data_IF_495545775378
#
_entry.id   IF_495545775378
#
_cell.length_a   1.000
_cell.length_b   1.000
_cell.length_c   1.000
_cell.angle_alpha   90.00
_cell.angle_beta   90.00
_cell.angle_gamma   90.00
#
_symmetry.space_group_name_H-M   'P 1'
#
loop_
_entity.id
_entity.type
_entity.pdbx_description
1 polymer ?
#
# COMPACT_ATOMS: atom_id res chain seq x y z
N UNK A 1 2.89 3.09 -14.62
CA UNK A 1 2.44 1.02 -14.18
C UNK A 1 2.46 0.24 -15.22
N UNK A 2 3.17 -0.38 -14.18
CA UNK A 2 3.44 -1.59 -15.51
C UNK A 2 2.44 -3.25 -14.79
N UNK A 3 3.07 -4.28 -15.65
CA UNK A 3 1.94 -5.51 -15.58
C UNK A 3 2.27 -6.07 -14.25
N UNK A 4 3.13 -6.00 -13.44
CA UNK A 4 3.49 -6.67 -12.20
C UNK A 4 2.94 -5.92 -11.26
N UNK A 5 2.94 -4.20 -11.43
CA UNK A 5 2.83 -3.44 -10.41
C UNK A 5 0.82 -3.67 -10.63
N UNK A 6 0.03 -3.18 -11.38
CA UNK A 6 -1.42 -3.34 -11.61
C UNK A 6 -1.83 -4.95 -11.10
N UNK A 7 -0.93 -5.89 -11.37
CA UNK A 7 -1.39 -6.92 -10.91
C UNK A 7 -1.48 -6.75 -9.23
N UNK A 8 -0.25 -6.79 -8.80
CA UNK A 8 -0.50 -6.48 -7.20
C UNK A 8 -1.32 -5.48 -6.55
N UNK A 9 -1.72 -4.39 -7.26
CA UNK A 9 -2.80 -3.07 -7.06
C UNK A 9 -4.10 -4.13 -7.23
N UNK A 10 -4.41 -4.70 -8.04
CA UNK A 10 -5.92 -6.14 -7.90
C UNK A 10 -5.74 -6.85 -6.89
N UNK A 11 -4.35 -7.14 -6.69
CA UNK A 11 -4.16 -7.88 -5.32
C UNK A 11 -4.73 -7.44 -4.12
N UNK A 12 -4.49 -6.43 -3.63
CA UNK A 12 -4.99 -5.31 -2.58
C UNK A 12 -6.49 -5.11 -2.47
N UNK A 13 -6.73 -5.15 -3.70
CA UNK A 13 -8.44 -4.85 -3.83
C UNK A 13 -9.13 -6.20 -3.39
N UNK A 14 -8.61 -7.19 -3.85
CA UNK A 14 -8.90 -9.12 -3.25
C UNK A 14 -10.17 -8.65 -2.36
N UNK A 15 -11.09 -9.91 -2.43
CA UNK A 15 -11.76 -10.05 -1.09
C UNK A 15 -12.18 -11.57 -1.06
N UNK A 16 -11.41 -12.43 -0.12
CA UNK A 16 -10.87 -11.49 1.26
C UNK A 16 -9.62 -11.04 0.82
N UNK A 17 -8.27 -10.38 1.18
CA UNK A 17 -7.55 -9.43 1.21
C UNK A 17 -6.40 -10.70 1.49
N UNK A 18 -5.35 -10.44 0.39
CA UNK A 18 -4.07 -11.19 0.56
C UNK A 18 -3.65 -11.45 1.52
N UNK A 19 -3.08 -12.34 2.79
CA UNK A 19 -1.96 -12.21 3.71
C UNK A 19 -0.47 -12.35 3.15
N UNK A 20 -0.19 -11.86 1.64
CA UNK A 20 1.23 -12.22 1.17
C UNK A 20 2.04 -11.69 0.38
N UNK A 21 1.37 -10.43 0.35
CA UNK A 21 1.68 -8.90 0.08
C UNK A 21 2.90 -8.39 0.98
N UNK A 22 4.00 -8.55 -0.02
CA UNK A 22 5.40 -7.85 1.03
C UNK A 22 5.22 -6.21 1.45
N UNK A 23 5.48 -5.73 2.05
CA UNK A 23 5.61 -3.92 1.89
C UNK A 23 6.48 -3.20 0.97
N UNK A 24 7.26 -4.13 0.28
CA UNK A 24 8.40 -3.42 -0.88
C UNK A 24 7.58 -3.60 -2.08
N UNK A 25 7.31 -4.71 -2.16
CA UNK A 25 5.82 -4.76 -3.29
C UNK A 25 4.95 -3.24 -3.41
N UNK A 26 4.09 -3.51 -2.46
CA UNK A 26 3.33 -1.97 -2.38
C UNK A 26 3.61 -0.95 -2.66
N UNK A 27 5.01 -0.51 -2.18
CA UNK A 27 5.62 0.73 -2.38
C UNK A 27 6.00 1.12 -4.06
N UNK A 28 5.64 -0.17 -4.95
CA UNK A 28 6.01 0.55 -6.41
C UNK A 28 5.08 1.18 -7.00
N UNK A 29 3.80 -0.05 -6.91
CA UNK A 29 2.69 0.73 -7.36
C UNK A 29 2.34 2.62 -6.96
N UNK A 30 2.39 2.20 -5.83
CA UNK A 30 1.97 3.76 -5.01
C UNK A 30 2.95 4.81 -6.12
N UNK A 31 4.45 4.23 -6.54
CA UNK A 31 4.92 5.56 -6.17
C UNK A 31 4.33 5.95 -8.50
N UNK A 32 4.37 4.62 -8.62
CA UNK A 32 3.94 4.57 -9.92
C UNK A 32 2.25 5.10 -10.28
N UNK A 33 1.90 5.52 -8.86
CA UNK A 33 0.45 6.63 -9.24
C UNK A 33 0.63 7.65 -8.25
N UNK A 34 1.92 8.19 -8.10
CA UNK A 34 2.45 9.49 -7.82
C UNK A 34 2.07 9.80 -6.29
N UNK A 35 2.43 8.58 -5.52
CA UNK A 35 2.34 8.45 -3.74
C UNK A 35 3.21 9.13 -3.86
N UNK A 36 3.58 10.01 -3.01
CA UNK A 36 4.84 10.43 -2.15
C UNK A 36 4.87 9.58 -0.33
N UNK A 37 5.96 9.18 -0.97
CA UNK A 37 5.97 8.13 0.43
C UNK A 37 7.53 8.44 1.16
N UNK A 38 7.11 9.15 2.65
CA UNK A 38 8.14 9.97 3.52
C UNK A 38 8.26 9.12 4.79
N UNK A 39 9.77 8.47 5.06
CA UNK A 39 9.87 8.02 6.20
C UNK A 39 9.74 8.55 7.68
N UNK A 40 9.08 8.48 8.41
CA UNK A 40 8.99 8.59 9.50
C UNK A 40 10.14 8.34 11.03
N UNK A 41 9.68 8.42 12.19
CA UNK A 41 10.60 7.86 13.40
C UNK A 41 10.28 6.31 13.42
N UNK A 42 11.51 5.61 13.60
CA UNK A 42 11.24 3.78 13.84
C UNK A 42 10.32 3.39 12.08
N UNK A 43 9.65 2.29 12.41
CA UNK A 43 8.56 1.78 11.50
C UNK A 43 7.99 2.57 10.37
N UNK A 44 7.83 3.58 10.83
CA UNK A 44 6.56 4.60 10.40
C UNK A 44 6.67 5.03 9.07
N UNK A 45 5.85 5.26 7.78
CA UNK A 45 5.52 5.54 6.98
C UNK A 45 4.68 6.36 6.68
N UNK A 46 4.80 7.34 6.31
CA UNK A 46 3.52 8.44 5.75
C UNK A 46 3.63 8.62 3.97
N UNK A 47 2.57 8.07 3.85
CA UNK A 47 1.91 7.96 2.35
C UNK A 47 0.89 9.37 2.03
N UNK A 48 1.23 9.97 0.91
CA UNK A 48 0.39 10.93 0.80
C UNK A 48 -0.23 10.67 -0.85
N UNK A 49 -1.33 10.61 -1.28
CA UNK A 49 -1.99 10.29 -3.23
C UNK A 49 -2.96 11.24 -3.04
N UNK A 50 -3.31 11.73 -3.76
CA UNK A 50 -4.31 12.67 -4.36
C UNK A 50 -5.04 13.65 -3.31
N UNK A 51 -4.35 14.13 -2.70
CA UNK A 51 -4.92 14.95 -1.72
C UNK A 51 -4.86 14.09 -0.24
N UNK A 52 -5.42 12.96 -0.12
CA UNK A 52 -5.22 11.57 0.74
C UNK A 52 -4.41 11.46 2.06
N UNK A 53 -4.14 11.72 2.86
CA UNK A 53 -2.90 11.13 3.12
C UNK A 53 -3.05 9.68 4.84
N UNK A 54 -1.94 9.01 4.53
CA UNK A 54 -2.63 8.06 6.18
C UNK A 54 -1.07 7.69 6.42
N UNK A 55 -0.84 7.46 7.21
CA UNK A 55 0.17 6.47 8.37
C UNK A 55 0.15 5.15 8.59
N UNK A 56 1.51 4.59 7.45
CA UNK A 56 1.33 2.83 8.07
C UNK A 56 2.89 2.57 8.69
N UNK A 57 2.62 1.33 9.07
CA UNK A 57 4.05 0.77 9.54
C UNK A 57 4.99 -0.11 8.78
N UNK A 58 6.08 -0.28 8.19
CA UNK A 58 6.66 -1.39 7.88
C UNK A 58 6.67 -2.79 8.76
N UNK A 59 5.90 -3.89 8.57
CA UNK A 59 6.26 -4.89 8.97
C UNK A 59 7.44 -5.15 9.31
N UNK A 60 7.70 -5.93 10.71
CA UNK A 60 8.36 -6.30 11.61
C UNK A 60 8.42 -7.23 12.86
N UNK A 61 9.23 -8.17 12.43
CA UNK A 61 10.50 -8.56 12.01
C UNK A 61 10.27 -9.08 10.60
N UNK A 62 9.07 -9.49 10.20
CA UNK A 62 8.25 -10.05 9.08
C UNK A 62 8.29 -9.22 8.04
N UNK A 63 8.51 -9.70 7.03
CA UNK A 63 8.45 -8.98 5.29
C UNK A 63 7.31 -8.59 4.93
N UNK A 64 6.27 -9.28 5.29
CA UNK A 64 4.75 -9.70 4.90
C UNK A 64 3.60 -8.24 5.53
N UNK A 65 2.93 -7.87 4.66
CA UNK A 65 1.81 -6.49 5.66
C UNK A 65 0.50 -7.25 5.76
N UNK A 66 0.29 -6.99 7.25
CA UNK A 66 -1.15 -7.42 7.62
C UNK A 66 -2.10 -7.61 7.36
N UNK A 67 -2.82 -8.78 7.20
CA UNK A 67 -4.11 -8.51 6.28
C UNK A 67 -5.07 -7.08 7.07
N UNK A 68 -4.83 -6.84 7.97
CA UNK A 68 -4.87 -5.35 8.37
C UNK A 68 -4.47 -3.89 7.92
N UNK A 69 -3.31 -4.02 7.92
CA UNK A 69 -2.53 -2.99 7.05
C UNK A 69 -3.19 -3.08 5.73
N UNK A 70 -2.79 -4.48 5.18
CA UNK A 70 -3.55 -4.75 3.25
C UNK A 70 -4.97 -4.03 3.44
N UNK A 71 -6.16 -4.31 4.39
CA UNK A 71 -7.20 -3.47 4.25
C UNK A 71 -7.35 -2.18 4.34
N UNK A 72 -6.39 -1.55 5.35
CA UNK A 72 -5.72 0.23 5.29
C UNK A 72 -5.85 0.71 4.07
N UNK A 73 -4.73 -0.19 3.48
CA UNK A 73 -4.05 -0.11 2.17
C UNK A 73 -5.15 -0.03 1.16
N UNK A 74 -5.96 -0.86 0.95
CA UNK A 74 -7.03 -0.65 0.55
C UNK A 74 -7.90 0.54 0.41
N UNK A 75 -8.12 0.69 1.18
CA UNK A 75 -9.34 1.60 1.67
C UNK A 75 -8.53 3.44 1.46
N UNK A 76 -7.13 3.18 1.79
CA UNK A 76 -6.39 4.60 1.35
C UNK A 76 -6.28 4.94 -0.07
N UNK A 77 -6.20 3.83 -0.70
CA UNK A 77 -6.26 3.79 -2.24
C UNK A 77 -7.51 4.10 -2.35
N UNK A 78 -8.85 3.33 -2.14
CA UNK A 78 -10.14 3.67 -2.70
C UNK A 78 -10.54 5.42 -2.16
N UNK A 79 -9.91 5.90 -1.27
CA UNK A 79 -9.99 7.23 -0.67
C UNK A 79 -9.64 8.50 -1.44
N UNK A 80 -8.68 7.91 -2.34
CA UNK A 80 -7.46 8.50 -3.43
C UNK A 80 -7.85 8.55 -4.00
N UNK A 81 -9.06 7.78 -4.73
CA UNK A 81 -9.80 7.59 -5.84
C UNK A 81 -9.09 6.65 -6.84
N UNK A 82 -8.01 5.54 -6.44
CA UNK A 82 -7.48 4.78 -7.39
C UNK A 82 -8.28 3.15 -7.01
N UNK A 83 -8.34 2.86 -8.42
CA UNK A 83 -9.24 1.67 -9.06
C UNK A 83 -8.22 0.92 -9.09
N UNK A 84 -9.11 -0.43 -8.90
CA UNK A 84 -8.21 -1.63 -9.85
C UNK A 84 -7.94 -1.96 -11.40
#
# INVERSE_FOLDING_TARGET
MNRSQDRLLREIFTDPVSGKIAWRDIEAPLASLGAEINEGQGSRVRIALNGVRAVFHRPHPQKETSRGAVRSMRRFLTEAGVKP
#
